data_IF_788868456071
#
_entry.id   IF_788868456071
#
_cell.length_a   1.000
_cell.length_b   1.000
_cell.length_c   1.000
_cell.angle_alpha   90.00
_cell.angle_beta   90.00
_cell.angle_gamma   90.00
#
_symmetry.space_group_name_H-M   'P 1'
#
loop_
_entity.id
_entity.type
_entity.pdbx_description
1 polymer ?
#
# COMPACT_ATOMS: atom_id res chain seq x y z
N UNK A 1 -70.36 -6.61 -0.27
CA UNK A 1 -69.62 -6.92 0.67
C UNK A 1 -70.18 -7.10 1.60
N UNK A 2 -70.39 -8.30 2.18
CA UNK A 2 -70.34 -8.69 3.93
C UNK A 2 -69.89 -7.84 5.05
N UNK A 3 -70.14 -7.50 6.34
CA UNK A 3 -69.84 -6.74 6.95
C UNK A 3 -68.55 -7.12 7.68
N UNK A 4 -68.19 -7.97 7.34
CA UNK A 4 -67.27 -8.93 8.53
C UNK A 4 -65.77 -8.74 7.69
N UNK A 5 -65.70 -8.90 5.91
CA UNK A 5 -65.19 -8.99 5.40
C UNK A 5 -64.69 -7.27 5.42
N UNK A 6 -65.33 -6.12 5.65
CA UNK A 6 -65.07 -4.59 5.41
C UNK A 6 -64.23 -4.86 6.73
N UNK A 7 -64.13 -4.90 7.72
CA UNK A 7 -63.66 -5.10 9.65
C UNK A 7 -62.62 -5.88 9.33
N UNK A 8 -62.25 -7.11 8.83
CA UNK A 8 -61.00 -7.91 8.35
C UNK A 8 -60.48 -6.93 7.77
N UNK A 9 -60.63 -6.73 6.75
CA UNK A 9 -59.38 -5.53 5.68
C UNK A 9 -59.28 -4.01 6.13
N UNK A 10 -59.88 -3.30 7.56
CA UNK A 10 -59.48 -2.59 8.08
C UNK A 10 -58.62 -2.68 9.09
N UNK A 11 -58.47 -4.01 9.35
CA UNK A 11 -57.51 -4.20 10.50
C UNK A 11 -56.42 -4.77 9.63
N UNK A 12 -56.28 -5.38 8.62
CA UNK A 12 -55.47 -6.58 8.27
C UNK A 12 -54.53 -5.59 7.56
N UNK A 13 -55.15 -4.95 6.72
CA UNK A 13 -54.27 -3.69 5.51
C UNK A 13 -53.05 -2.87 6.48
N UNK A 14 -53.95 -2.20 7.35
CA UNK A 14 -53.06 -1.59 7.92
C UNK A 14 -51.50 -1.93 8.65
N UNK A 15 -51.86 -3.17 9.52
CA UNK A 15 -50.64 -4.16 10.11
C UNK A 15 -49.70 -4.51 8.75
N UNK A 16 -50.48 -5.22 7.74
CA UNK A 16 -50.14 -5.92 6.63
C UNK A 16 -48.78 -4.37 5.56
N UNK A 17 -49.42 -2.95 5.84
CA UNK A 17 -48.72 -2.03 5.46
C UNK A 17 -47.47 -1.37 6.65
N UNK A 18 -47.59 -2.05 7.40
CA UNK A 18 -46.95 -1.50 8.86
C UNK A 18 -45.19 -2.57 8.97
N UNK A 19 -45.65 -3.64 8.38
CA UNK A 19 -44.96 -4.56 8.58
C UNK A 19 -44.01 -4.03 6.97
N UNK A 20 -44.40 -4.11 6.07
CA UNK A 20 -44.14 -4.18 4.80
C UNK A 20 -42.71 -3.08 4.76
N UNK A 21 -43.51 -1.68 5.86
CA UNK A 21 -42.80 -0.24 5.59
C UNK A 21 -41.63 -0.72 6.22
N UNK A 22 -41.89 -1.62 7.66
CA UNK A 22 -40.95 -1.91 8.56
C UNK A 22 -39.61 -2.93 8.17
N UNK A 23 -39.84 -3.37 7.09
CA UNK A 23 -39.41 -4.70 6.07
C UNK A 23 -38.19 -3.72 5.71
N UNK A 24 -39.18 -2.70 4.85
CA UNK A 24 -38.24 -1.94 3.91
C UNK A 24 -37.02 -0.64 4.51
N UNK A 25 -37.30 -0.29 5.80
CA UNK A 25 -36.62 0.25 6.41
C UNK A 25 -35.42 -0.11 7.07
N UNK A 26 -35.51 -1.74 7.35
CA UNK A 26 -34.85 -2.48 7.87
C UNK A 26 -33.72 -3.00 6.76
N UNK A 27 -34.08 -3.86 5.69
CA UNK A 27 -33.45 -3.72 4.37
C UNK A 27 -32.67 -2.60 3.95
N UNK A 28 -33.45 -1.08 4.29
CA UNK A 28 -32.28 0.12 3.77
C UNK A 28 -31.21 0.35 4.79
N UNK A 29 -31.75 0.81 6.06
CA UNK A 29 -30.00 0.57 6.61
C UNK A 29 -29.44 -0.74 6.62
N UNK A 30 -30.14 -2.40 6.75
CA UNK A 30 -28.87 -3.17 6.16
C UNK A 30 -27.56 -3.22 5.16
N UNK A 31 -28.57 -2.43 3.77
CA UNK A 31 -27.63 -2.34 2.51
C UNK A 31 -26.93 -1.25 3.18
N UNK A 32 -27.12 0.03 3.77
CA UNK A 32 -26.49 1.41 4.21
C UNK A 32 -25.24 0.71 5.02
N UNK A 33 -25.80 0.03 6.49
CA UNK A 33 -24.53 -0.40 7.31
C UNK A 33 -23.57 -0.91 6.30
N UNK A 34 -24.10 -2.20 5.86
CA UNK A 34 -23.01 -3.41 4.82
C UNK A 34 -22.13 -2.46 4.06
N UNK A 35 -22.73 -0.99 3.53
CA UNK A 35 -21.58 -0.32 2.78
C UNK A 35 -20.38 0.54 3.67
N UNK A 36 -21.42 1.49 4.48
CA UNK A 36 -20.03 1.79 6.02
C UNK A 36 -19.34 0.49 6.28
N UNK A 37 -19.77 -0.32 6.58
CA UNK A 37 -18.60 -1.21 7.20
C UNK A 37 -17.24 -1.70 6.35
N UNK A 38 -17.88 -1.85 4.36
CA UNK A 38 -16.65 -2.00 3.43
C UNK A 38 -15.53 -1.28 3.35
N UNK A 39 -16.35 0.31 3.37
CA UNK A 39 -15.69 1.74 3.47
C UNK A 39 -14.87 1.91 4.79
N UNK A 40 -14.90 1.72 5.84
CA UNK A 40 -13.99 1.27 6.95
C UNK A 40 -13.24 0.51 7.07
N UNK A 41 -13.76 -0.78 6.45
CA UNK A 41 -12.88 -1.86 6.91
C UNK A 41 -11.67 -2.07 5.42
N UNK A 42 -12.13 -1.55 4.22
CA UNK A 42 -11.36 -0.97 3.41
C UNK A 42 -10.44 -0.26 3.87
N UNK A 43 -10.47 0.88 4.53
CA UNK A 43 -9.62 1.91 4.63
C UNK A 43 -8.50 1.92 5.98
N UNK A 44 -9.68 0.85 6.74
CA UNK A 44 -8.83 0.02 8.06
C UNK A 44 -7.75 -1.08 7.51
N UNK A 45 -7.97 -1.70 6.42
CA UNK A 45 -6.98 -2.29 5.84
C UNK A 45 -5.72 -1.90 5.32
N UNK A 46 -6.14 -0.83 4.09
CA UNK A 46 -4.96 0.01 3.91
C UNK A 46 -4.52 0.57 4.41
N UNK A 47 -4.71 1.32 5.84
CA UNK A 47 -4.20 2.54 6.60
C UNK A 47 -3.27 1.25 7.14
N UNK A 48 -3.40 -0.17 7.54
CA UNK A 48 -2.55 -1.16 8.20
C UNK A 48 -1.88 -1.77 7.30
N UNK A 49 -1.84 -1.54 6.00
CA UNK A 49 -0.95 -1.88 4.92
C UNK A 49 0.39 -0.58 4.65
N UNK A 50 -0.52 0.60 4.67
CA UNK A 50 1.03 1.56 4.80
C UNK A 50 2.00 1.18 6.16
N UNK A 51 0.92 1.52 6.94
CA UNK A 51 2.07 1.00 8.79
C UNK A 51 2.95 0.12 8.05
N UNK A 52 1.96 -1.62 7.84
CA UNK A 52 3.19 -2.00 7.94
C UNK A 52 4.14 -1.95 6.75
N UNK A 53 4.30 -1.40 5.32
CA UNK A 53 5.47 -1.00 4.61
C UNK A 53 6.69 -0.06 5.56
N UNK A 54 5.77 0.78 6.58
CA UNK A 54 7.13 1.99 6.77
C UNK A 54 7.66 1.19 7.96
N UNK A 55 7.30 0.15 8.57
CA UNK A 55 7.96 -0.62 9.64
C UNK A 55 8.92 -1.89 8.83
N UNK A 56 8.59 -2.16 8.02
CA UNK A 56 9.79 -2.99 7.22
C UNK A 56 11.01 -2.04 6.87
N UNK A 57 10.52 -0.64 6.31
CA UNK A 57 11.03 0.22 6.07
C UNK A 57 12.48 0.59 7.27
N UNK A 58 11.66 0.72 8.69
CA UNK A 58 12.01 0.88 9.62
C UNK A 58 12.84 -0.11 9.92
N UNK A 59 12.67 -1.27 9.96
CA UNK A 59 13.77 -2.28 10.33
C UNK A 59 14.59 -2.58 9.29
N UNK A 60 14.46 -2.77 8.23
CA UNK A 60 15.79 -2.35 7.46
C UNK A 60 16.28 -1.27 7.32
N UNK A 61 16.44 -0.31 7.83
CA UNK A 61 16.92 0.79 7.69
C UNK A 61 18.14 0.42 9.47
N UNK A 62 17.08 -0.24 10.44
CA UNK A 62 17.65 -0.28 11.63
C UNK A 62 18.84 -1.51 11.52
N UNK A 63 18.84 -2.99 10.98
CA UNK A 63 19.32 -3.50 10.25
C UNK A 63 20.63 -2.98 9.79
N UNK A 64 21.02 -2.28 9.26
CA UNK A 64 22.07 -1.23 8.84
C UNK A 64 22.76 -0.30 9.54
N UNK A 65 21.84 0.08 10.87
CA UNK A 65 21.98 1.06 11.84
C UNK A 65 23.54 1.41 12.23
N UNK A 66 24.21 0.09 12.69
CA UNK A 66 25.58 0.08 13.22
C UNK A 66 26.41 0.32 11.99
N UNK A 67 26.01 0.05 10.61
CA UNK A 67 27.41 0.55 9.70
C UNK A 67 27.18 2.07 9.06
N UNK A 68 26.46 2.59 9.14
CA UNK A 68 26.01 4.08 9.19
C UNK A 68 26.78 5.41 10.61
N UNK A 69 26.21 4.23 11.69
CA UNK A 69 26.24 5.14 12.89
C UNK A 69 27.86 5.45 13.53
N UNK A 70 28.33 4.15 12.85
CA UNK A 70 29.69 4.47 13.10
C UNK A 70 30.64 5.62 12.40
N UNK A 71 29.90 6.17 11.95
CA UNK A 71 31.13 7.43 11.05
C UNK A 71 31.62 7.66 10.19
N UNK A 72 31.74 5.73 9.51
CA UNK A 72 32.42 5.36 8.71
C UNK A 72 31.77 5.28 7.46
N UNK A 73 32.40 6.01 5.99
CA UNK A 73 31.41 5.62 4.60
C UNK A 73 32.77 5.27 3.99
N UNK A 74 33.36 4.17 3.77
CA UNK A 74 34.27 3.06 3.18
C UNK A 74 33.63 2.47 2.28
N UNK A 75 34.14 2.14 1.01
CA UNK A 75 33.14 1.04 0.62
C UNK A 75 32.84 -0.03 1.10
N UNK A 76 33.62 -0.59 1.51
CA UNK A 76 33.09 -1.81 2.26
C UNK A 76 32.09 -1.78 3.28
N UNK A 77 31.84 -0.75 4.01
CA UNK A 77 30.43 -0.35 4.91
C UNK A 77 29.39 -0.64 3.83
N UNK A 78 29.43 0.50 2.96
CA UNK A 78 28.62 0.67 1.68
C UNK A 78 28.15 -1.07 0.91
N UNK A 79 29.03 -1.72 1.01
CA UNK A 79 29.09 -3.28 0.46
C UNK A 79 28.08 -3.92 1.33
N UNK A 80 28.89 -4.15 2.53
CA UNK A 80 27.63 -4.89 3.76
C UNK A 80 26.72 -4.43 3.80
N UNK A 81 26.04 -2.99 3.99
CA UNK A 81 24.79 -2.28 3.81
C UNK A 81 24.11 -3.06 2.93
N UNK A 82 25.21 -2.77 1.28
CA UNK A 82 23.74 -3.46 0.07
C UNK A 82 23.62 -5.16 0.38
N UNK A 83 24.63 -5.67 0.75
CA UNK A 83 24.59 -7.12 0.76
C UNK A 83 23.86 -7.47 2.55
N UNK A 84 23.05 -6.82 3.35
CA UNK A 84 22.35 -6.69 3.77
C UNK A 84 21.04 -6.56 3.81
N UNK A 85 20.80 -5.68 3.08
CA UNK A 85 19.56 -4.83 2.22
C UNK A 85 19.34 -5.93 1.20
N UNK A 86 19.85 -6.10 0.74
CA UNK A 86 19.89 -7.25 -0.73
C UNK A 86 18.91 -8.50 -0.23
N UNK A 87 19.47 -9.64 0.64
CA UNK A 87 19.00 -10.63 1.69
C UNK A 87 17.52 -10.34 2.39
N UNK A 88 16.74 -9.24 2.81
CA UNK A 88 15.79 -8.93 2.70
C UNK A 88 14.86 -9.11 2.03
N UNK A 89 13.71 -9.70 2.82
CA UNK A 89 12.46 -10.02 2.01
C UNK A 89 11.35 -9.98 2.53
N UNK A 90 10.28 -9.57 2.43
CA UNK A 90 9.09 -9.94 3.01
C UNK A 90 8.06 -10.70 2.51
N UNK A 91 7.39 -11.67 2.22
CA UNK A 91 6.61 -12.63 1.52
C UNK A 91 7.08 -12.38 0.03
N UNK A 92 6.02 -13.04 -1.19
CA UNK A 92 6.22 -13.32 -2.46
C UNK A 92 6.71 -11.53 -3.05
N UNK A 93 6.05 -10.90 -3.05
CA UNK A 93 6.84 -9.49 -3.62
C UNK A 93 7.20 -8.66 -3.01
N UNK A 94 7.51 -8.40 -1.66
CA UNK A 94 7.99 -7.47 -1.04
C UNK A 94 9.54 -7.68 -0.68
N UNK A 95 9.89 -6.83 -1.16
CA UNK A 95 11.31 -6.75 -1.33
C UNK A 95 12.37 -4.89 -0.97
N UNK A 96 13.27 -4.83 -0.69
CA UNK A 96 13.52 -3.46 -0.54
C UNK A 96 14.65 -3.38 -1.54
N UNK A 97 14.79 -1.90 -2.19
CA UNK A 97 16.05 -1.41 -2.98
C UNK A 97 15.97 -0.32 -3.07
N UNK A 98 17.47 0.15 -3.47
CA UNK A 98 18.35 1.06 -2.71
C UNK A 98 18.59 1.83 -4.07
N UNK A 99 18.64 3.59 -4.50
CA UNK A 99 19.00 4.34 -5.19
C UNK A 99 20.06 5.33 -4.41
N UNK A 100 21.07 5.54 -5.09
CA UNK A 100 22.02 7.14 -5.17
C UNK A 100 21.40 7.88 -5.16
N UNK A 101 21.53 9.32 -4.77
CA UNK A 101 20.79 10.99 -4.99
C UNK A 101 20.80 11.08 -6.36
N UNK A 102 21.89 10.16 -7.18
CA UNK A 102 21.56 10.68 -8.65
C UNK A 102 20.46 9.79 -9.52
N UNK A 103 20.14 8.10 -9.24
CA UNK A 103 19.14 7.53 -9.64
C UNK A 103 19.79 6.52 -10.01
N UNK A 104 21.61 6.17 -9.38
CA UNK A 104 21.90 4.69 -10.29
C UNK A 104 21.32 3.92 -8.97
N UNK A 105 20.65 2.69 -9.53
CA UNK A 105 20.44 2.01 -8.58
C UNK A 105 21.59 0.78 -7.99
N UNK A 106 21.23 0.69 -6.82
CA UNK A 106 22.74 0.22 -5.80
C UNK A 106 22.34 -1.40 -5.19
N UNK A 107 20.91 -1.76 -5.03
CA UNK A 107 20.20 -2.92 -4.63
C UNK A 107 19.01 -2.94 -5.13
N UNK A 108 18.52 -3.94 -5.89
CA UNK A 108 17.01 -4.63 -6.39
C UNK A 108 17.43 -6.05 -6.40
N UNK A 109 16.93 -7.12 -5.36
CA UNK A 109 17.60 -8.64 -5.29
C UNK A 109 16.10 -8.82 -6.49
N UNK A 110 15.07 -8.22 -6.52
CA UNK A 110 13.99 -8.96 -7.84
C UNK A 110 14.33 -8.83 -9.28
N UNK A 111 15.16 -7.95 -9.57
CA UNK A 111 15.27 -7.55 -10.97
C UNK A 111 17.30 -7.20 -11.08
N UNK A 112 17.98 -8.05 -10.47
CA UNK A 112 19.41 -7.87 -10.62
C UNK A 112 19.82 -7.38 -11.21
N UNK A 113 19.38 -7.49 -13.30
CA UNK A 113 19.59 -6.62 -14.20
C UNK A 113 20.04 -5.09 -14.01
N UNK A 114 19.08 -4.17 -12.86
CA UNK A 114 18.72 -3.06 -12.96
C UNK A 114 20.45 -2.42 -12.18
N UNK A 115 20.55 -3.26 -11.16
CA UNK A 115 21.60 -2.80 -10.56
C UNK A 115 23.38 -2.53 -11.63
N UNK A 116 23.37 -1.14 -10.63
CA UNK A 116 24.13 -0.07 -11.45
C UNK A 116 23.70 0.51 -12.96
N UNK A 117 22.22 0.54 -12.84
CA UNK A 117 22.02 1.56 -14.14
C UNK A 117 21.61 2.71 -13.75
N UNK A 118 22.16 3.82 -14.61
CA UNK A 118 21.71 5.39 -14.30
C UNK A 118 20.29 5.36 -14.34
N UNK A 119 18.91 5.39 -13.83
CA UNK A 119 17.52 5.43 -13.42
C UNK A 119 17.01 6.39 -13.63
N UNK A 120 17.43 7.54 -13.57
CA UNK A 120 17.16 9.02 -13.37
C UNK A 120 16.55 9.21 -14.42
N UNK A 121 16.57 9.40 -15.53
CA UNK A 121 15.49 9.44 -16.59
C UNK A 121 14.42 8.30 -16.94
N UNK A 122 14.32 7.15 -16.23
CA UNK A 122 13.75 5.81 -15.81
C UNK A 122 12.10 6.55 -16.09
N UNK A 123 10.96 6.39 -16.89
CA UNK A 123 9.80 6.29 -16.76
C UNK A 123 8.75 5.04 -16.67
N UNK A 124 7.86 4.96 -15.62
CA UNK A 124 7.24 3.87 -15.93
C UNK A 124 5.89 3.84 -17.18
N UNK A 125 5.33 2.70 -16.95
CA UNK A 125 4.40 2.30 -18.21
C UNK A 125 3.29 3.91 -18.27
N UNK A 126 3.57 4.67 -17.26
CA UNK A 126 2.21 5.83 -17.48
C UNK A 126 2.79 7.09 -17.96
N UNK A 127 4.56 7.33 -18.08
CA UNK A 127 4.93 8.50 -18.45
C UNK A 127 5.74 8.75 -17.05
N UNK A 128 5.42 8.83 -16.13
CA UNK A 128 6.03 9.03 -14.27
C UNK A 128 7.75 8.79 -14.27
N UNK A 129 8.26 10.47 -14.18
CA UNK A 129 9.60 9.79 -13.49
C UNK A 129 9.80 9.51 -11.93
N UNK A 130 9.50 8.06 -12.47
CA UNK A 130 9.30 7.19 -10.65
C UNK A 130 10.62 7.08 -10.07
N UNK A 131 11.68 6.99 -10.01
CA UNK A 131 12.91 7.58 -9.76
C UNK A 131 13.12 8.71 -9.17
N UNK A 132 13.01 10.06 -9.72
CA UNK A 132 13.14 11.35 -9.19
C UNK A 132 11.69 11.39 -8.11
N UNK A 133 10.83 11.13 -8.33
CA UNK A 133 9.86 11.32 -7.23
C UNK A 133 10.37 10.41 -6.19
N UNK A 134 10.63 9.21 -5.83
CA UNK A 134 11.29 8.61 -4.65
C UNK A 134 12.12 9.06 -4.27
N UNK A 135 13.34 9.66 -4.71
CA UNK A 135 14.03 10.08 -4.31
C UNK A 135 13.95 11.94 -3.70
N UNK A 136 13.23 12.09 -4.58
CA UNK A 136 12.15 13.73 -4.26
C UNK A 136 11.62 13.20 -2.48
N UNK A 137 10.98 12.55 -2.75
CA UNK A 137 10.09 11.93 -1.44
C UNK A 137 10.98 11.58 -0.05
N UNK A 138 12.24 10.78 -0.44
CA UNK A 138 13.00 10.52 0.76
C UNK A 138 13.56 11.48 1.02
N UNK A 139 14.51 12.69 0.78
CA UNK A 139 14.63 14.01 1.05
C UNK A 139 13.83 14.63 1.66
N UNK A 140 12.36 15.00 1.29
CA UNK A 140 11.38 15.43 1.92
C UNK A 140 11.56 15.02 3.39
N UNK A 141 12.01 13.92 4.23
CA UNK A 141 11.83 13.23 5.29
C UNK A 141 11.09 11.93 4.95
N UNK A 142 11.13 11.50 4.01
CA UNK A 142 10.25 10.41 3.66
C UNK A 142 8.84 10.04 3.54
N UNK A 143 8.11 9.15 2.91
CA UNK A 143 7.27 8.46 3.04
C UNK A 143 6.61 7.62 1.82
N UNK A 144 5.18 7.93 1.33
CA UNK A 144 4.89 6.79 0.08
C UNK A 144 4.64 7.53 -0.93
N UNK A 145 5.12 6.60 -1.72
CA UNK A 145 5.07 6.84 -3.51
C UNK A 145 4.19 5.80 -4.06
N UNK A 146 3.40 5.85 -5.15
CA UNK A 146 2.49 5.02 -5.90
C UNK A 146 3.11 5.27 -7.37
N UNK A 147 3.73 4.43 -7.88
CA UNK A 147 3.87 4.18 -9.41
C UNK A 147 3.76 2.87 -10.42
N UNK A 148 4.14 3.08 -11.42
CA UNK A 148 3.98 1.80 -11.61
C UNK A 148 4.92 0.75 -11.37
N UNK A 149 5.29 -0.52 -11.40
CA UNK A 149 6.50 -1.30 -11.52
C UNK A 149 5.80 -2.62 -11.70
N UNK A 150 7.07 -3.44 -12.15
CA UNK A 150 6.64 -5.11 -12.42
C UNK A 150 6.58 -5.65 -11.20
N UNK A 151 5.81 -6.49 -11.26
CA UNK A 151 5.30 -7.51 -10.00
C UNK A 151 6.02 -9.06 -10.01
N UNK A 152 7.07 -9.05 -9.18
CA UNK A 152 7.73 -9.95 -9.52
C UNK A 152 6.94 -11.59 -9.77
N UNK A 153 6.11 -11.64 -8.89
CA UNK A 153 5.67 -12.85 -9.21
C UNK A 153 4.41 -13.38 -10.50
N UNK A 154 3.95 -12.31 -11.24
CA UNK A 154 3.43 -12.23 -12.15
C UNK A 154 4.28 -11.59 -13.39
N UNK A 155 4.87 -10.79 -13.23
CA UNK A 155 5.96 -10.33 -14.55
C UNK A 155 5.23 -9.57 -14.96
N UNK A 156 4.32 -8.50 -14.30
CA UNK A 156 3.18 -7.74 -15.06
C UNK A 156 3.06 -6.68 -14.49
N UNK A 157 3.28 -5.48 -15.24
CA UNK A 157 3.40 -4.11 -14.55
C UNK A 157 2.18 -4.07 -14.07
N UNK A 158 1.96 -3.35 -12.80
CA UNK A 158 0.84 -2.89 -11.72
C UNK A 158 1.48 -2.09 -10.99
N UNK A 159 0.00 -1.28 -10.27
CA UNK A 159 0.60 -0.59 -9.49
C UNK A 159 1.38 -1.08 -7.98
N UNK A 160 2.09 0.05 -7.80
CA UNK A 160 3.15 -0.65 -6.11
C UNK A 160 2.90 0.94 -5.83
N UNK A 161 2.68 0.77 -4.28
CA UNK A 161 2.73 1.52 -3.18
C UNK A 161 4.55 1.46 -2.93
N UNK A 162 5.32 2.30 -2.60
CA UNK A 162 7.02 2.17 -2.19
C UNK A 162 6.66 3.15 -0.92
N UNK A 163 7.35 2.60 0.28
CA UNK A 163 7.67 3.52 1.48
C UNK A 163 9.16 3.75 1.48
N UNK A 164 9.43 5.24 1.67
CA UNK A 164 11.34 5.78 1.30
C UNK A 164 11.67 6.71 2.22
N UNK A 165 12.69 6.35 2.25
CA UNK A 165 13.16 7.47 3.54
C UNK A 165 14.69 7.49 2.62
N UNK A 166 15.73 8.44 3.89
CA UNK A 166 16.92 8.79 2.64
C UNK A 166 17.65 8.17 3.83
N UNK A 167 19.02 7.23 3.45
CA UNK A 167 19.99 7.00 4.41
C UNK A 167 20.94 7.93 4.57
N UNK A 168 21.06 8.39 6.35
CA UNK A 168 22.52 8.97 6.39
C UNK A 168 23.52 8.83 5.83
N UNK A 169 24.30 9.76 5.63
CA UNK A 169 25.91 9.52 4.83
C UNK A 169 26.64 9.43 6.01
#
# INVERSE_FOLDING_TARGET
MNLRHKIIFLAIVPLALALSAIALVVRHQAVTLGQQQRASVQAAYLASKDAELKHYVDLATRAIAHLYESGRSDTAVQEEAKRILERLDFGDDGYFYVYDQRGKNLVHPRQPELVGRDMWDWRDASGSPTIQLLIARANEGGGYVRYLWEKPSSHTVAPKLGYVVAIPN
#
